data_IF_540217059043
#
_entry.id   IF_540217059043
#
_cell.length_a   1.000
_cell.length_b   1.000
_cell.length_c   1.000
_cell.angle_alpha   90.00
_cell.angle_beta   90.00
_cell.angle_gamma   90.00
#
_symmetry.space_group_name_H-M   'P 1'
#
loop_
_entity.id
_entity.type
_entity.pdbx_description
1 polymer ?
#
# COMPACT_ATOMS: atom_id res chain seq x y z
N UNK A 1 -18.64 10.75 -2.32
CA UNK A 1 -18.62 12.28 -1.30
C UNK A 1 -17.11 11.51 -0.55
N UNK A 2 -15.87 11.93 -0.82
CA UNK A 2 -14.96 11.72 -0.13
C UNK A 2 -14.94 11.90 1.51
N UNK A 3 -13.93 10.89 2.31
CA UNK A 3 -14.00 12.04 3.76
C UNK A 3 -13.48 12.86 4.13
N UNK A 4 -13.18 13.82 3.11
CA UNK A 4 -13.05 15.24 3.00
C UNK A 4 -14.33 15.87 3.27
N UNK A 5 -15.13 15.63 2.53
CA UNK A 5 -16.36 16.36 1.94
C UNK A 5 -17.57 16.20 3.56
N UNK A 6 -17.15 14.65 3.78
CA UNK A 6 -18.03 14.64 5.39
C UNK A 6 -17.32 15.41 6.43
N UNK A 7 -15.82 14.84 6.37
CA UNK A 7 -15.76 15.92 7.49
C UNK A 7 -15.80 17.37 7.53
N UNK A 8 -16.01 17.81 6.63
CA UNK A 8 -16.67 19.18 6.31
C UNK A 8 -17.98 19.95 7.11
N UNK A 9 -18.68 18.75 5.63
CA UNK A 9 -19.87 18.39 6.49
C UNK A 9 -20.73 18.51 8.51
N UNK A 10 -19.81 17.34 8.35
CA UNK A 10 -20.05 17.14 9.91
C UNK A 10 -19.41 18.36 11.25
N UNK A 11 -18.26 19.37 10.60
CA UNK A 11 -17.92 20.08 11.20
C UNK A 11 -18.61 21.23 11.29
N UNK A 12 -19.15 21.65 9.66
CA UNK A 12 -20.19 22.74 9.62
C UNK A 12 -21.51 22.98 10.84
N UNK A 13 -21.52 21.41 10.72
CA UNK A 13 -23.13 20.94 11.69
C UNK A 13 -22.63 21.38 13.41
N UNK A 14 -21.54 20.57 13.72
CA UNK A 14 -21.17 20.36 15.21
C UNK A 14 -21.70 21.91 16.03
N UNK A 15 -21.41 22.68 15.72
CA UNK A 15 -21.72 24.35 16.04
C UNK A 15 -23.44 24.13 16.60
N UNK A 16 -23.92 24.06 15.54
CA UNK A 16 -25.41 23.73 15.82
C UNK A 16 -25.87 22.75 16.51
N UNK A 17 -25.32 21.61 16.69
CA UNK A 17 -25.73 20.42 17.46
C UNK A 17 -25.11 20.55 19.10
N UNK A 18 -24.09 21.71 19.05
CA UNK A 18 -23.78 22.08 20.64
C UNK A 18 -24.67 23.15 21.13
N UNK A 19 -25.69 24.46 19.82
CA UNK A 19 -26.44 24.89 20.47
C UNK A 19 -27.69 24.81 20.79
N UNK A 20 -27.83 23.26 20.10
CA UNK A 20 -29.16 23.07 20.42
C UNK A 20 -29.63 23.03 21.80
N UNK A 21 -28.81 22.70 22.53
CA UNK A 21 -29.12 22.76 24.22
C UNK A 21 -29.69 24.22 25.01
N UNK A 22 -29.33 25.03 24.25
CA UNK A 22 -29.68 26.71 24.58
C UNK A 22 -31.50 26.67 24.49
N UNK A 23 -31.73 26.74 23.17
CA UNK A 23 -33.19 27.16 23.16
C UNK A 23 -34.21 26.31 23.11
N UNK A 24 -33.84 24.81 23.24
CA UNK A 24 -35.06 23.62 23.58
C UNK A 24 -34.70 23.34 24.64
N UNK A 25 -35.73 24.00 26.01
CA UNK A 25 -35.93 23.74 27.52
C UNK A 25 -36.00 22.71 27.87
N UNK A 26 -35.39 21.40 27.03
CA UNK A 26 -35.42 19.72 27.36
C UNK A 26 -33.79 19.81 27.72
N UNK A 27 -34.10 18.73 29.08
CA UNK A 27 -32.65 18.34 29.33
C UNK A 27 -31.99 17.52 28.31
N UNK A 28 -31.32 17.66 27.48
CA UNK A 28 -30.33 17.10 26.26
C UNK A 28 -29.24 17.14 26.47
N UNK A 29 -27.97 16.63 26.40
CA UNK A 29 -26.80 16.31 26.47
C UNK A 29 -26.19 15.50 25.17
N UNK A 30 -25.27 15.96 24.25
CA UNK A 30 -24.76 15.88 23.35
C UNK A 30 -23.53 15.16 23.12
N UNK A 31 -23.16 14.23 22.71
CA UNK A 31 -22.00 13.69 23.46
C UNK A 31 -21.19 13.44 21.86
N UNK A 32 -20.21 14.23 21.91
CA UNK A 32 -19.33 14.18 20.64
C UNK A 32 -18.36 13.06 20.48
N UNK A 33 -17.56 12.27 19.66
CA UNK A 33 -16.83 11.42 19.82
C UNK A 33 -15.80 11.56 18.68
N UNK A 34 -14.67 11.85 18.52
CA UNK A 34 -13.77 12.16 17.50
C UNK A 34 -12.29 11.80 17.85
N UNK A 35 -11.34 11.53 16.70
CA UNK A 35 -9.66 11.14 16.91
C UNK A 35 -9.27 12.70 16.75
N UNK A 36 -9.93 14.13 16.36
CA UNK A 36 -9.35 15.16 16.27
C UNK A 36 -9.82 16.04 16.86
N UNK A 37 -8.29 16.28 17.52
CA UNK A 37 -8.33 17.55 18.67
C UNK A 37 -9.52 19.09 18.38
N UNK A 38 -9.89 19.25 19.04
CA UNK A 38 -11.36 20.25 19.45
C UNK A 38 -10.90 21.34 18.47
N UNK A 39 -9.76 21.83 18.47
CA UNK A 39 -9.14 23.14 18.03
C UNK A 39 -9.62 23.38 16.47
N UNK A 40 -9.60 22.10 15.67
CA UNK A 40 -10.02 21.90 13.98
C UNK A 40 -11.54 21.80 14.14
N UNK A 41 -12.25 21.86 14.90
CA UNK A 41 -13.78 22.51 15.04
C UNK A 41 -14.48 23.53 15.18
N UNK A 42 -13.50 24.47 15.67
CA UNK A 42 -13.68 26.07 15.91
C UNK A 42 -14.17 26.73 14.72
N UNK A 43 -15.65 27.05 14.52
CA UNK A 43 -15.91 27.82 13.58
C UNK A 43 -14.61 29.83 13.62
N UNK A 44 -14.94 30.24 12.72
CA UNK A 44 -14.79 31.68 12.70
C UNK A 44 -15.27 32.46 12.87
N UNK A 45 -16.56 32.15 13.64
CA UNK A 45 -17.65 32.70 14.13
C UNK A 45 -18.10 32.51 15.57
N UNK A 46 -17.13 31.55 15.96
CA UNK A 46 -17.45 30.92 18.00
C UNK A 46 -18.16 30.48 18.09
N UNK A 47 -18.58 29.67 18.52
CA UNK A 47 -19.40 28.16 18.89
C UNK A 47 -19.40 28.59 20.40
N UNK A 48 -20.33 27.99 21.34
CA UNK A 48 -19.68 27.00 22.63
C UNK A 48 -18.79 26.01 23.15
N UNK A 49 -18.49 26.18 23.82
CA UNK A 49 -17.13 25.13 24.03
C UNK A 49 -17.80 24.30 24.70
N UNK A 50 -17.39 22.78 24.52
CA UNK A 50 -17.83 21.95 25.05
C UNK A 50 -16.71 21.31 26.49
N UNK A 51 -17.66 20.21 26.90
CA UNK A 51 -16.39 20.03 28.42
C UNK A 51 -15.27 18.62 27.39
N UNK A 52 -14.17 18.72 27.19
CA UNK A 52 -13.16 17.94 26.32
C UNK A 52 -13.03 16.65 28.04
N UNK A 53 -13.08 15.61 27.04
CA UNK A 53 -12.57 14.38 27.61
C UNK A 53 -11.85 13.42 27.09
N UNK A 54 -10.56 13.71 26.87
CA UNK A 54 -9.41 12.39 26.57
C UNK A 54 -9.12 11.74 26.72
N UNK A 55 -9.28 10.51 25.91
CA UNK A 55 -9.29 9.42 26.46
C UNK A 55 -7.80 9.13 25.88
N UNK A 56 -6.73 8.63 27.17
CA UNK A 56 -5.54 7.76 26.38
C UNK A 56 -5.36 7.06 25.68
N UNK A 57 -4.05 6.69 24.90
CA UNK A 57 -3.99 5.61 24.63
C UNK A 57 -3.64 4.37 25.47
N UNK A 58 -4.03 2.92 25.20
CA UNK A 58 -3.58 1.73 26.01
C UNK A 58 -2.29 1.98 26.17
N UNK A 59 -1.49 1.55 27.58
CA UNK A 59 -0.23 1.11 28.10
C UNK A 59 0.12 -0.05 27.23
N UNK A 60 1.21 -0.68 26.96
CA UNK A 60 1.51 -2.17 27.30
C UNK A 60 1.10 -3.21 28.17
N UNK A 61 0.59 -2.49 29.43
CA UNK A 61 0.26 -3.25 30.49
C UNK A 61 -1.33 -3.30 30.06
N UNK A 62 -1.68 -2.41 30.03
CA UNK A 62 -3.23 -2.41 29.80
C UNK A 62 -3.43 -3.26 29.15
N UNK A 63 -3.10 -3.11 27.39
CA UNK A 63 -3.18 -4.05 26.42
C UNK A 63 -3.11 -5.30 26.88
N UNK A 64 -2.48 -6.14 27.66
CA UNK A 64 -1.74 -6.95 28.49
C UNK A 64 -3.13 -7.35 28.64
N UNK A 65 -3.31 -6.71 29.74
CA UNK A 65 -4.58 -7.21 30.80
C UNK A 65 -5.96 -7.52 30.09
N UNK A 66 -5.88 -6.48 29.21
CA UNK A 66 -7.28 -6.39 28.17
C UNK A 66 -7.42 -7.33 27.60
N UNK A 67 -6.53 -7.79 26.25
CA UNK A 67 -6.37 -9.04 25.56
C UNK A 67 -6.30 -10.48 26.86
N UNK A 68 -5.87 -10.33 27.76
CA UNK A 68 -5.69 -11.39 28.41
C UNK A 68 -6.78 -11.79 29.05
N UNK A 69 -8.25 -10.96 28.64
CA UNK A 69 -9.52 -11.41 29.08
C UNK A 69 -10.24 -12.34 28.81
N UNK A 70 -9.97 -12.33 27.03
CA UNK A 70 -10.71 -13.32 26.11
C UNK A 70 -9.66 -14.71 26.06
N UNK A 71 -9.81 -15.59 26.85
CA UNK A 71 -9.42 -17.15 27.17
C UNK A 71 -9.88 -17.68 26.80
N UNK A 72 -9.33 -18.96 25.96
CA UNK A 72 -10.09 -19.45 25.20
C UNK A 72 -10.21 -20.56 26.45
N UNK A 73 -11.55 -21.32 26.80
CA UNK A 73 -12.00 -22.17 27.87
C UNK A 73 -11.05 -23.78 28.55
N UNK A 74 -10.41 -23.96 27.04
CA UNK A 74 -9.19 -24.90 27.03
C UNK A 74 -8.41 -24.53 27.52
N UNK A 75 -7.53 -23.41 28.06
CA UNK A 75 -6.44 -23.61 28.52
C UNK A 75 -6.57 -22.78 29.47
N UNK A 76 -5.13 -22.55 30.56
CA UNK A 76 -4.84 -21.92 31.84
C UNK A 76 -4.83 -19.95 31.20
N UNK A 77 -5.03 -19.32 32.27
CA UNK A 77 -5.43 -17.79 32.16
C UNK A 77 -3.72 -17.20 32.31
N UNK A 78 -3.16 -18.03 32.93
CA UNK A 78 -1.12 -17.47 32.79
C UNK A 78 -0.74 -18.32 31.51
N UNK A 79 -1.27 -19.19 31.22
CA UNK A 79 -0.71 -19.47 29.22
C UNK A 79 -0.91 -18.41 28.15
N UNK A 80 -2.23 -18.38 28.57
CA UNK A 80 -3.06 -16.74 27.32
C UNK A 80 -2.20 -15.85 27.74
N UNK A 81 -1.90 -15.21 29.09
CA UNK A 81 -1.39 -13.79 28.99
C UNK A 81 0.01 -14.22 28.69
N UNK A 82 0.93 -15.30 28.89
CA UNK A 82 2.52 -15.22 28.50
C UNK A 82 1.99 -14.87 27.15
N UNK A 83 1.05 -15.72 26.36
CA UNK A 83 1.19 -15.54 24.95
C UNK A 83 0.40 -14.13 24.36
N UNK A 84 0.21 -13.33 25.63
CA UNK A 84 -0.23 -11.97 24.76
C UNK A 84 1.00 -11.37 24.92
N UNK A 85 1.87 -11.53 25.98
CA UNK A 85 2.97 -11.28 26.50
C UNK A 85 4.02 -10.98 24.83
N UNK A 86 4.20 -12.68 24.45
CA UNK A 86 4.84 -12.80 23.62
C UNK A 86 4.51 -11.41 22.05
N UNK A 87 3.11 -12.17 22.37
CA UNK A 87 2.55 -11.38 20.75
C UNK A 87 3.17 -9.60 21.19
N UNK A 88 2.54 -9.00 21.99
CA UNK A 88 2.64 -7.75 22.77
C UNK A 88 4.38 -7.24 22.46
N UNK A 89 5.10 -8.12 22.87
CA UNK A 89 7.18 -8.29 22.47
C UNK A 89 7.19 -8.12 20.83
N UNK A 90 6.37 -8.81 19.99
CA UNK A 90 6.50 -8.78 18.69
C UNK A 90 5.80 -6.95 18.07
N UNK A 91 4.62 -7.14 18.20
CA UNK A 91 4.00 -6.09 17.66
C UNK A 91 3.42 -4.96 18.06
N UNK A 92 3.96 -4.87 19.33
CA UNK A 92 3.08 -3.27 20.12
C UNK A 92 4.50 -2.20 19.72
N UNK A 93 5.41 -2.85 18.86
CA UNK A 93 6.45 -1.41 18.14
C UNK A 93 5.70 -1.00 16.63
N UNK A 94 5.32 -1.67 16.25
CA UNK A 94 4.29 -1.48 14.55
C UNK A 94 2.77 -1.13 14.66
N UNK A 95 2.11 -1.94 16.04
CA UNK A 95 0.56 -1.82 16.01
C UNK A 95 0.21 -1.47 17.40
N UNK A 96 -0.83 -0.39 17.54
CA UNK A 96 -1.26 -0.26 18.99
C UNK A 96 -2.49 -0.52 19.02
N UNK A 97 -3.19 -0.58 18.14
CA UNK A 97 -5.27 -0.84 17.86
C UNK A 97 -5.20 -1.90 18.33
N UNK A 98 -6.14 -1.79 19.40
CA UNK A 98 -6.21 -3.39 20.67
C UNK A 98 -7.45 -3.91 19.49
N UNK A 99 -7.84 -3.28 18.46
CA UNK A 99 -8.86 -4.54 17.79
C UNK A 99 -8.01 -5.24 16.68
N UNK A 100 -7.54 -4.67 16.31
CA UNK A 100 -6.40 -5.20 15.35
C UNK A 100 -5.65 -6.40 16.12
N UNK A 101 -4.71 -6.36 17.24
CA UNK A 101 -3.79 -6.77 18.15
C UNK A 101 -5.01 -8.29 18.51
N UNK A 102 -5.94 -7.69 18.84
CA UNK A 102 -7.25 -8.92 19.12
C UNK A 102 -7.39 -10.01 17.87
N UNK A 103 -7.56 -8.98 17.03
CA UNK A 103 -7.66 -10.18 15.70
C UNK A 103 -6.36 -11.36 15.25
N UNK A 104 -5.01 -10.41 15.64
CA UNK A 104 -3.89 -11.13 15.47
C UNK A 104 -3.19 -12.00 16.11
N UNK A 105 -3.95 -11.84 17.60
CA UNK A 105 -4.10 -12.94 19.01
C UNK A 105 -4.60 -14.12 18.07
N UNK A 106 -6.14 -13.51 18.05
CA UNK A 106 -7.08 -15.07 17.92
C UNK A 106 -6.74 -15.66 16.64
N UNK A 107 -5.82 -14.72 15.53
CA UNK A 107 -5.49 -16.07 14.42
C UNK A 107 -3.89 -16.54 14.53
N UNK A 108 -3.38 -16.16 15.18
CA UNK A 108 -2.00 -17.01 15.80
C UNK A 108 -2.23 -17.78 17.02
N UNK A 109 -3.07 -17.65 17.64
CA UNK A 109 -3.16 -18.57 18.34
C UNK A 109 -2.96 -20.01 18.63
N UNK A 110 -4.18 -20.34 17.64
CA UNK A 110 -3.90 -21.77 16.59
C UNK A 110 -2.58 -22.40 16.70
N UNK A 111 -1.77 -21.57 15.99
CA UNK A 111 -0.45 -21.82 15.77
C UNK A 111 0.84 -22.00 16.78
N UNK A 112 -0.02 -21.78 18.19
CA UNK A 112 1.17 -21.39 19.46
C UNK A 112 0.68 -22.35 20.14
N UNK A 113 -0.84 -23.06 19.58
CA UNK A 113 -0.53 -24.20 20.43
C UNK A 113 -0.23 -25.61 19.71
N UNK A 114 -0.46 -25.42 18.54
CA UNK A 114 0.24 -27.00 17.55
C UNK A 114 1.37 -27.66 18.35
N UNK A 115 2.52 -27.09 19.27
CA UNK A 115 3.87 -27.82 19.71
C UNK A 115 2.92 -28.64 21.01
N UNK A 116 2.08 -28.50 21.20
CA UNK A 116 1.09 -28.91 22.61
C UNK A 116 0.01 -29.79 22.67
N UNK A 117 -0.89 -29.47 21.23
CA UNK A 117 -1.37 -30.42 20.25
C UNK A 117 -0.91 -32.15 20.06
N UNK A 118 0.26 -31.60 19.26
CA UNK A 118 0.78 -32.50 18.79
C UNK A 118 1.85 -33.74 19.21
N UNK A 119 2.28 -33.20 20.71
CA UNK A 119 2.91 -33.96 22.09
C UNK A 119 4.48 -34.17 21.47
N UNK A 120 5.01 -32.92 20.36
CA UNK A 120 6.18 -32.73 19.78
C UNK A 120 7.09 -32.50 21.22
N UNK A 121 8.09 -33.03 21.79
CA UNK A 121 8.63 -33.32 22.66
C UNK A 121 8.34 -32.91 24.55
N UNK A 122 7.64 -33.69 24.61
CA UNK A 122 6.88 -33.56 26.50
C UNK A 122 6.81 -31.99 26.57
N UNK A 123 6.29 -31.36 25.84
CA UNK A 123 6.26 -29.95 25.63
C UNK A 123 5.22 -29.48 26.78
N UNK A 124 4.88 -29.06 28.13
CA UNK A 124 4.12 -28.32 28.89
C UNK A 124 3.83 -26.83 28.90
N UNK A 125 2.71 -26.56 29.36
CA UNK A 125 2.16 -25.40 29.10
C UNK A 125 3.53 -24.37 29.78
N UNK A 126 3.90 -25.18 31.01
CA UNK A 126 4.84 -24.10 31.77
C UNK A 126 6.04 -24.19 30.85
N UNK A 127 6.95 -24.16 29.40
CA UNK A 127 7.60 -24.11 29.35
C UNK A 127 7.87 -23.00 27.63
N UNK A 128 7.20 -22.28 28.50
CA UNK A 128 6.86 -20.95 27.49
C UNK A 128 8.56 -19.80 26.70
N UNK A 129 9.50 -20.30 26.95
CA UNK A 129 10.84 -20.04 26.18
C UNK A 129 11.26 -20.68 25.24
N UNK A 130 10.51 -22.09 25.04
CA UNK A 130 10.23 -23.44 23.87
C UNK A 130 9.31 -22.72 23.18
N UNK A 131 8.16 -22.70 23.21
CA UNK A 131 6.63 -22.35 22.48
C UNK A 131 7.21 -20.80 22.07
N UNK A 132 8.27 -19.53 22.67
CA UNK A 132 8.31 -18.32 22.01
C UNK A 132 9.50 -19.05 20.39
N UNK A 133 10.43 -19.81 21.04
CA UNK A 133 11.13 -20.45 19.84
C UNK A 133 10.94 -20.68 18.87
N UNK A 134 9.28 -21.47 18.93
CA UNK A 134 9.04 -22.06 17.98
C UNK A 134 7.78 -21.27 17.21
N UNK A 135 7.35 -20.01 17.60
CA UNK A 135 6.29 -19.15 17.15
C UNK A 135 6.99 -17.91 16.77
N UNK A 136 7.97 -17.49 17.35
CA UNK A 136 8.39 -16.22 17.06
C UNK A 136 9.03 -15.72 15.22
N UNK A 137 9.36 -16.75 14.54
CA UNK A 137 10.19 -16.20 13.06
C UNK A 137 8.40 -16.35 12.76
N UNK A 138 7.31 -17.38 13.17
CA UNK A 138 5.97 -17.04 12.25
C UNK A 138 5.45 -15.55 12.67
N UNK A 139 5.57 -14.94 13.83
CA UNK A 139 4.88 -13.78 14.21
C UNK A 139 5.63 -12.56 13.40
N UNK A 140 7.24 -12.59 13.40
CA UNK A 140 7.77 -12.10 13.17
C UNK A 140 7.49 -11.90 11.39
N UNK A 141 7.18 -12.66 10.49
CA UNK A 141 6.81 -12.99 9.26
C UNK A 141 5.13 -12.20 9.70
N UNK A 142 4.27 -12.65 9.86
CA UNK A 142 2.72 -11.94 10.14
C UNK A 142 2.90 -10.23 10.70
N UNK A 143 4.07 -10.31 11.20
CA UNK A 143 4.29 -8.45 11.51
C UNK A 143 4.19 -7.97 10.20
N UNK A 144 4.53 -8.41 9.09
CA UNK A 144 4.61 -7.76 7.95
C UNK A 144 3.90 -7.51 7.25
N UNK A 145 2.45 -8.59 7.20
CA UNK A 145 1.51 -8.07 6.75
C UNK A 145 -0.10 -8.02 7.84
N UNK A 146 0.24 -7.16 8.56
CA UNK A 146 -0.86 -6.75 10.07
C UNK A 146 -1.89 -6.34 9.00
N UNK A 147 -1.66 -4.93 8.78
CA UNK A 147 -2.85 -4.35 8.32
C UNK A 147 -3.48 -4.37 6.58
N UNK A 148 -2.53 -5.41 6.07
CA UNK A 148 -3.40 -5.84 4.33
C UNK A 148 -4.44 -6.28 4.97
N UNK A 149 -4.90 -6.35 6.27
CA UNK A 149 -6.64 -7.62 6.30
C UNK A 149 -6.71 -8.55 4.80
N UNK A 150 -5.59 -8.95 4.22
CA UNK A 150 -5.97 -9.85 3.05
C UNK A 150 -5.35 -11.22 2.81
N UNK A 151 -5.03 -11.29 4.28
CA UNK A 151 -5.24 -12.27 4.45
C UNK A 151 -6.19 -13.13 5.60
N UNK A 152 -7.21 -13.53 4.56
CA UNK A 152 -8.26 -14.52 5.41
C UNK A 152 -7.61 -15.74 5.92
N UNK A 153 -8.53 -15.83 7.18
CA UNK A 153 -7.49 -17.34 7.88
C UNK A 153 -7.57 -18.40 7.11
N UNK A 154 -8.53 -18.74 6.28
CA UNK A 154 -8.19 -19.61 4.63
C UNK A 154 -6.78 -19.69 3.96
N UNK A 155 -6.39 -18.43 3.97
CA UNK A 155 -5.10 -18.35 2.90
C UNK A 155 -4.40 -18.20 3.59
N UNK A 156 -3.94 -17.85 4.99
CA UNK A 156 -2.60 -18.02 5.36
C UNK A 156 -2.97 -19.34 5.98
N UNK A 157 -3.55 -20.54 5.79
CA UNK A 157 -3.50 -22.00 6.36
C UNK A 157 -2.98 -22.14 4.69
N UNK A 158 -3.65 -22.21 3.83
CA UNK A 158 -2.92 -22.56 2.30
C UNK A 158 -1.54 -21.59 2.53
N UNK A 159 -1.46 -20.77 2.54
CA UNK A 159 0.07 -20.22 2.61
C UNK A 159 0.78 -21.01 3.23
N UNK A 160 0.48 -21.51 4.39
CA UNK A 160 1.09 -22.76 5.23
C UNK A 160 1.83 -23.73 5.06
N UNK A 161 0.17 -24.11 4.18
CA UNK A 161 0.66 -25.42 3.34
C UNK A 161 1.57 -25.56 2.13
N UNK A 162 1.60 -24.43 1.14
CA UNK A 162 2.49 -24.00 0.24
C UNK A 162 4.38 -24.24 0.23
N UNK A 163 3.81 -23.05 1.83
CA UNK A 163 5.82 -22.99 2.55
C UNK A 163 6.26 -24.44 2.66
N UNK A 164 5.74 -25.42 2.90
CA UNK A 164 6.26 -26.90 2.84
C UNK A 164 6.90 -27.72 1.96
N UNK A 165 5.83 -26.64 0.90
CA UNK A 165 6.71 -27.34 -0.72
C UNK A 165 7.46 -26.58 -1.31
N UNK A 166 7.51 -25.80 -1.13
CA UNK A 166 8.58 -24.35 -1.67
C UNK A 166 9.37 -23.36 -1.02
N UNK A 167 10.77 -24.11 -0.24
CA UNK A 167 11.35 -22.99 0.87
C UNK A 167 11.88 -22.08 -0.62
N UNK A 168 11.61 -20.77 -0.39
CA UNK A 168 12.33 -19.68 -1.09
C UNK A 168 11.44 -18.28 -1.30
N UNK A 169 10.44 -18.36 -1.86
CA UNK A 169 9.87 -17.21 -2.31
C UNK A 169 8.22 -16.72 -2.04
N UNK A 170 8.25 -16.02 -0.59
CA UNK A 170 7.11 -15.34 -0.26
C UNK A 170 6.60 -14.19 -1.30
N UNK A 171 5.49 -14.66 -2.05
CA UNK A 171 4.89 -13.98 -2.78
C UNK A 171 3.54 -13.81 -2.27
N UNK A 172 2.91 -12.54 -1.32
CA UNK A 172 1.92 -12.18 -0.86
C UNK A 172 0.87 -11.64 -2.21
N UNK A 173 -0.12 -11.20 -2.14
CA UNK A 173 -1.14 -10.74 -3.23
C UNK A 173 -0.48 -9.79 -3.81
N UNK A 174 0.17 -9.13 -3.16
CA UNK A 174 1.63 -7.85 -3.81
C UNK A 174 2.37 -8.37 -4.91
N UNK A 175 2.56 -9.61 -5.07
CA UNK A 175 3.51 -10.18 -5.84
C UNK A 175 2.59 -10.99 -6.83
N UNK A 176 1.02 -11.40 -6.95
CA UNK A 176 0.34 -11.10 -8.21
C UNK A 176 0.42 -10.24 -8.93
N UNK A 177 1.60 -9.67 -9.28
CA UNK A 177 1.59 -8.59 -10.70
C UNK A 177 2.05 -9.48 -11.65
N UNK A 178 0.49 -10.70 -11.61
CA UNK A 178 0.59 -11.26 -13.38
C UNK A 178 -0.71 -10.62 -13.75
N UNK A 179 -0.40 -9.46 -14.11
CA UNK A 179 -1.91 -9.17 -15.17
C UNK A 179 -1.40 -9.12 -16.60
N UNK A 180 -2.06 -10.04 -17.42
CA UNK A 180 -2.04 -10.02 -18.35
C UNK A 180 -2.89 -9.02 -19.36
N UNK A 181 -1.71 -8.65 -20.30
CA UNK A 181 -2.23 -7.32 -20.93
C UNK A 181 -1.65 -8.03 -22.50
N UNK A 182 -2.34 -7.18 -23.39
CA UNK A 182 -1.93 -7.84 -24.83
C UNK A 182 -1.12 -7.23 -25.19
N UNK A 183 -0.37 -8.13 -25.95
CA UNK A 183 0.93 -7.29 -26.71
C UNK A 183 0.80 -5.78 -26.77
N UNK A 184 0.47 -5.17 -27.70
CA UNK A 184 0.59 -3.60 -27.44
C UNK A 184 0.61 -2.69 -26.33
N UNK A 185 -0.18 -3.20 -25.88
CA UNK A 185 -0.86 -2.40 -24.44
C UNK A 185 0.50 -3.13 -23.22
N UNK A 186 1.10 -3.87 -23.59
CA UNK A 186 2.49 -4.16 -23.00
C UNK A 186 3.35 -3.11 -23.19
N UNK A 187 3.59 -2.63 -24.56
CA UNK A 187 4.53 -1.80 -24.86
C UNK A 187 4.24 -0.49 -25.19
N UNK A 188 2.97 -0.33 -25.27
CA UNK A 188 2.49 1.06 -24.85
C UNK A 188 3.16 1.54 -23.06
N UNK A 189 2.67 0.37 -22.54
CA UNK A 189 2.73 0.93 -21.33
C UNK A 189 4.12 0.84 -20.79
N UNK A 190 5.31 0.01 -21.49
CA UNK A 190 6.72 -0.09 -21.27
C UNK A 190 6.79 1.47 -22.08
N UNK A 191 6.36 1.71 -22.85
CA UNK A 191 6.94 3.18 -23.93
C UNK A 191 6.29 4.54 -22.67
N UNK A 192 5.37 4.09 -22.43
CA UNK A 192 4.73 5.47 -20.79
C UNK A 192 5.69 5.07 -19.76
N UNK A 193 6.40 4.34 -19.16
CA UNK A 193 7.38 4.12 -18.55
C UNK A 193 8.30 4.64 -18.37
N UNK A 194 8.60 4.67 -19.61
CA UNK A 194 10.33 5.20 -20.43
C UNK A 194 10.17 6.81 -20.37
N UNK A 195 8.64 7.29 -21.37
CA UNK A 195 8.46 8.63 -21.09
C UNK A 195 8.34 9.15 -19.39
N UNK A 196 7.92 8.62 -18.61
CA UNK A 196 7.15 9.31 -16.92
C UNK A 196 8.81 9.23 -16.53
N UNK A 197 9.66 8.51 -17.07
CA UNK A 197 10.87 8.41 -15.75
C UNK A 197 12.75 8.96 -16.59
N UNK A 198 12.27 9.13 -17.82
CA UNK A 198 13.86 9.37 -18.41
C UNK A 198 12.88 11.12 -18.87
N UNK A 199 14.60 11.88 -18.57
CA UNK A 199 14.11 13.40 -19.10
C UNK A 199 13.97 13.54 -20.66
N UNK A 200 12.56 14.03 -21.30
CA UNK A 200 12.57 14.46 -22.60
C UNK A 200 13.82 14.95 -23.40
N UNK A 201 14.84 15.19 -22.81
CA UNK A 201 16.23 15.69 -23.61
C UNK A 201 16.87 14.52 -23.76
N UNK A 202 16.35 13.75 -22.97
CA UNK A 202 17.55 12.28 -23.56
C UNK A 202 16.68 11.25 -24.62
N UNK A 203 15.68 11.64 -25.21
CA UNK A 203 14.76 10.86 -25.78
C UNK A 203 15.57 10.47 -27.21
N UNK A 204 16.18 11.18 -28.00
CA UNK A 204 17.05 11.27 -28.96
C UNK A 204 18.38 10.14 -29.07
N UNK A 205 18.96 10.47 -27.81
CA UNK A 205 19.67 9.32 -27.33
C UNK A 205 19.29 7.77 -27.38
N UNK A 206 18.13 7.84 -27.32
CA UNK A 206 17.23 6.26 -26.68
C UNK A 206 16.75 5.78 -28.03
N UNK A 207 15.93 6.25 -28.51
CA UNK A 207 15.10 6.06 -29.09
C UNK A 207 15.04 6.45 -30.92
N UNK A 208 16.02 7.45 -31.13
CA UNK A 208 16.31 7.26 -32.85
C UNK A 208 17.43 6.43 -33.45
N UNK A 209 17.03 5.44 -33.92
CA UNK A 209 17.60 4.79 -34.90
C UNK A 209 18.85 4.66 -35.80
N UNK A 210 19.00 5.82 -36.03
CA UNK A 210 20.57 6.30 -36.37
C UNK A 210 20.94 7.57 -36.13
N UNK A 211 21.34 7.52 -35.04
CA UNK A 211 21.65 8.29 -34.08
C UNK A 211 23.97 8.29 -34.66
N UNK A 212 23.62 9.32 -35.55
CA UNK A 212 25.42 9.12 -36.23
C UNK A 212 26.37 9.18 -35.17
N UNK A 213 27.32 9.14 -35.24
CA UNK A 213 28.19 8.80 -34.17
C UNK A 213 28.18 10.08 -33.05
N UNK A 214 27.25 9.28 -32.06
CA UNK A 214 27.19 10.50 -30.78
C UNK A 214 28.54 11.05 -30.17
N UNK A 215 29.01 11.65 -30.22
CA UNK A 215 30.33 12.35 -29.39
C UNK A 215 29.97 12.07 -27.76
N UNK A 216 30.60 11.13 -27.33
CA UNK A 216 30.91 10.89 -25.86
C UNK A 216 31.28 12.28 -25.57
N UNK A 217 30.05 12.96 -25.31
CA UNK A 217 30.36 14.21 -24.61
C UNK A 217 30.18 14.14 -23.13
N UNK A 218 30.85 14.03 -22.21
CA UNK A 218 31.03 13.32 -20.96
C UNK A 218 29.79 14.66 -20.00
N UNK A 219 28.60 14.07 -20.39
CA UNK A 219 27.40 14.79 -19.76
C UNK A 219 27.65 14.00 -17.74
N UNK A 220 28.55 14.84 -17.69
CA UNK A 220 29.18 14.96 -16.32
C UNK A 220 27.28 15.13 -15.58
N UNK A 221 27.00 14.19 -14.96
CA UNK A 221 25.74 14.21 -13.97
C UNK A 221 25.82 15.40 -13.60
N UNK A 222 25.03 16.84 -14.11
CA UNK A 222 25.13 18.14 -13.60
C UNK A 222 24.17 18.07 -12.32
N UNK A 223 24.38 18.02 -11.34
CA UNK A 223 23.88 18.01 -10.16
C UNK A 223 22.24 17.58 -10.48
N UNK A 224 21.56 16.22 -10.67
CA UNK A 224 20.49 15.88 -10.41
C UNK A 224 21.00 14.73 -8.85
N UNK A 225 21.06 15.61 -7.72
CA UNK A 225 21.65 14.84 -7.03
C UNK A 225 20.74 13.69 -6.37
N UNK A 226 19.35 13.67 -6.80
CA UNK A 226 17.98 12.97 -6.40
C UNK A 226 17.98 12.07 -7.79
N UNK A 227 17.92 11.01 -7.94
CA UNK A 227 17.13 9.99 -8.83
C UNK A 227 15.96 10.75 -9.45
N UNK A 228 15.58 10.19 -10.74
CA UNK A 228 14.20 10.31 -10.91
C UNK A 228 13.35 9.79 -10.44
N UNK A 229 13.76 8.21 -9.97
CA UNK A 229 12.55 7.32 -9.54
C UNK A 229 12.60 7.50 -8.16
N UNK A 230 13.12 7.96 -7.16
CA UNK A 230 12.75 9.24 -5.87
C UNK A 230 11.97 10.52 -5.86
N UNK A 231 11.77 10.99 -7.08
CA UNK A 231 10.67 12.23 -7.68
C UNK A 231 9.59 11.70 -7.87
N UNK A 232 9.77 10.60 -8.38
CA UNK A 232 8.19 10.25 -8.82
C UNK A 232 8.02 10.50 -10.85
N UNK A 233 7.50 9.74 -10.60
CA UNK A 233 6.92 9.46 -12.25
C UNK A 233 6.75 11.35 -12.74
N UNK A 234 6.88 11.66 -14.07
CA UNK A 234 6.87 12.97 -14.56
C UNK A 234 5.80 13.39 -15.63
N UNK A 235 4.92 14.15 -15.89
CA UNK A 235 3.63 14.04 -16.71
C UNK A 235 4.53 14.48 -17.96
N UNK A 236 3.59 13.50 -19.25
CA UNK A 236 4.26 13.46 -20.81
C UNK A 236 2.85 13.31 -21.46
N UNK A 237 3.42 14.36 -22.51
CA UNK A 237 2.14 14.46 -23.50
C UNK A 237 2.04 13.22 -24.41
N UNK A 238 1.17 12.87 -24.87
CA UNK A 238 0.32 11.73 -26.02
C UNK A 238 1.51 11.66 -26.70
N UNK A 239 1.37 12.65 -27.82
CA UNK A 239 2.69 12.65 -29.14
C UNK A 239 3.96 12.02 -28.82
N UNK A 240 4.37 12.15 -27.60
CA UNK A 240 5.82 11.52 -27.25
C UNK A 240 5.33 10.06 -26.62
N UNK A 241 4.30 9.50 -25.89
CA UNK A 241 4.56 8.45 -25.80
C UNK A 241 4.42 7.29 -26.90
N UNK A 242 3.65 7.84 -28.28
CA UNK A 242 3.45 7.45 -29.43
C UNK A 242 5.08 7.67 -29.84
N UNK A 243 5.68 8.34 -30.12
CA UNK A 243 7.22 8.77 -30.68
C UNK A 243 7.65 7.35 -30.24
N UNK A 244 7.75 7.09 -28.92
CA UNK A 244 8.76 6.42 -27.92
C UNK A 244 8.22 4.86 -28.48
N UNK A 245 6.72 4.52 -27.87
CA UNK A 245 6.17 3.23 -28.68
C UNK A 245 6.49 2.44 -30.39
N UNK A 246 6.07 3.81 -31.17
CA UNK A 246 6.96 3.36 -32.47
C UNK A 246 7.85 3.19 -32.47
N UNK A 247 9.19 3.93 -31.74
CA UNK A 247 10.75 3.28 -31.56
C UNK A 247 10.56 2.17 -31.06
N UNK A 248 10.19 1.77 -29.67
CA UNK A 248 10.45 0.20 -29.42
C UNK A 248 9.67 -0.68 -29.90
N UNK A 249 8.72 -0.42 -30.44
CA UNK A 249 8.32 -1.65 -31.43
C UNK A 249 8.81 -2.05 -32.85
N UNK A 250 8.74 -3.22 -32.46
CA UNK A 250 9.50 -3.92 -34.30
C UNK A 250 8.79 -3.78 -35.22
N UNK A 251 7.65 -3.82 -34.81
CA UNK A 251 7.13 -4.15 -36.01
C UNK A 251 6.32 -2.64 -36.70
N UNK A 252 5.87 -2.55 -37.94
CA UNK A 252 5.57 -1.72 -38.44
C UNK A 252 4.00 -1.05 -37.86
N UNK A 253 3.75 -0.75 -37.46
CA UNK A 253 2.63 -0.28 -36.24
C UNK A 253 2.06 0.88 -37.15
N UNK A 254 0.50 0.59 -37.68
CA UNK A 254 -0.21 1.95 -37.92
C UNK A 254 -1.18 2.28 -37.00
N UNK A 255 -0.88 3.80 -37.11
CA UNK A 255 -1.57 4.56 -36.45
C UNK A 255 -3.31 4.37 -36.22
N UNK A 256 -4.09 3.07 -35.55
CA UNK A 256 -5.07 2.96 -35.52
C UNK A 256 -5.91 3.24 -34.45
N UNK A 257 -7.26 3.30 -34.44
CA UNK A 257 -8.04 3.75 -33.62
C UNK A 257 -8.21 2.79 -32.42
N UNK A 258 -7.84 2.16 -32.60
CA UNK A 258 -7.64 0.59 -31.24
C UNK A 258 -6.11 1.09 -30.45
N UNK A 259 -5.18 1.67 -31.14
CA UNK A 259 -3.96 2.08 -30.29
C UNK A 259 -4.51 3.06 -28.94
N UNK A 260 -5.21 4.19 -29.84
CA UNK A 260 -6.18 5.42 -28.94
C UNK A 260 -6.90 4.45 -28.13
N UNK A 261 -7.36 3.25 -28.32
CA UNK A 261 -8.48 2.96 -27.31
C UNK A 261 -7.77 1.78 -26.31
N UNK A 262 -6.65 1.44 -26.63
CA UNK A 262 -5.76 0.62 -25.61
C UNK A 262 -5.51 1.82 -24.58
N UNK A 263 -5.08 2.93 -25.48
CA UNK A 263 -4.08 3.81 -23.93
C UNK A 263 -5.09 4.27 -23.10
N UNK A 264 -6.72 4.58 -23.37
CA UNK A 264 -8.16 4.68 -22.31
C UNK A 264 -8.13 3.71 -21.93
N UNK A 265 -8.08 2.65 -22.12
CA UNK A 265 -8.16 1.42 -20.90
C UNK A 265 -7.25 1.47 -20.07
N UNK A 266 -5.71 1.47 -20.74
CA UNK A 266 -4.57 1.50 -19.52
C UNK A 266 -4.62 2.61 -18.73
N UNK A 267 -5.64 4.14 -18.84
CA UNK A 267 -5.92 5.04 -18.07
C UNK A 267 -6.99 4.09 -16.99
N UNK A 268 -8.04 3.91 -17.47
CA UNK A 268 -9.32 2.66 -16.79
C UNK A 268 -8.89 2.03 -15.95
N UNK A 269 -8.13 0.74 -16.61
CA UNK A 269 -6.81 -0.08 -15.59
C UNK A 269 -6.00 1.03 -14.50
N UNK A 270 -5.93 2.23 -14.38
CA UNK A 270 -4.85 3.01 -13.01
C UNK A 270 -3.60 2.61 -13.44
N UNK A 271 -3.39 1.81 -14.84
CA UNK A 271 -1.53 1.44 -15.07
C UNK A 271 -1.48 3.28 -15.66
N UNK A 272 -2.24 4.01 -15.92
CA UNK A 272 -1.73 5.36 -16.02
C UNK A 272 -2.92 6.33 -15.90
N UNK A 273 -2.19 7.11 -15.41
CA UNK A 273 -3.05 8.50 -15.17
C UNK A 273 -3.03 9.80 -15.93
N UNK A 274 -4.28 9.79 -16.59
CA UNK A 274 -4.05 11.27 -16.97
C UNK A 274 -4.17 12.16 -16.26
N UNK A 275 -3.57 13.53 -16.30
CA UNK A 275 -3.14 14.75 -15.74
C UNK A 275 -4.01 15.66 -15.95
N UNK A 276 -4.37 16.17 -17.73
CA UNK A 276 -4.87 17.58 -18.03
C UNK A 276 -6.22 17.20 -17.27
N UNK A 277 -7.30 18.38 -16.97
CA UNK A 277 -8.54 18.28 -16.92
C UNK A 277 -9.31 17.70 -18.12
N UNK A 278 -10.11 17.21 -17.91
CA UNK A 278 -11.50 16.58 -18.66
C UNK A 278 -11.64 17.18 -19.05
N UNK A 279 -11.80 18.52 -19.99
CA UNK A 279 -12.73 19.39 -20.66
C UNK A 279 -11.41 19.98 -21.90
N UNK A 280 -9.98 19.52 -21.59
CA UNK A 280 -9.05 19.42 -22.06
C UNK A 280 -9.03 18.31 -23.35
N UNK A 281 -9.68 17.98 -24.49
CA UNK A 281 -9.51 16.93 -25.62
C UNK A 281 -8.25 17.05 -26.27
N UNK A 282 -7.86 18.65 -26.54
CA UNK A 282 -6.67 18.77 -27.85
C UNK A 282 -5.07 18.38 -27.04
N UNK A 283 -4.91 18.32 -26.01
CA UNK A 283 -3.73 17.78 -25.72
C UNK A 283 -3.49 17.19 -24.25
N UNK A 284 -3.89 16.17 -24.06
CA UNK A 284 -3.57 15.18 -22.86
C UNK A 284 -2.83 14.69 -22.49
N UNK A 285 -2.21 14.68 -21.35
CA UNK A 285 -1.04 14.60 -20.38
C UNK A 285 -1.14 13.57 -19.51
N UNK A 286 -0.09 12.50 -20.09
CA UNK A 286 -0.54 11.28 -18.94
C UNK A 286 0.89 10.89 -17.46
N UNK A 287 0.84 10.49 -16.89
CA UNK A 287 1.68 9.82 -16.05
C UNK A 287 1.62 8.52 -15.78
N UNK A 288 3.12 7.61 -16.10
CA UNK A 288 2.74 6.53 -16.19
C UNK A 288 2.91 5.61 -13.91
N UNK A 289 1.42 5.10 -13.59
CA UNK A 289 1.44 4.57 -12.24
C UNK A 289 1.97 3.16 -11.93
N UNK A 290 2.82 2.70 -12.86
CA UNK A 290 3.09 1.58 -12.42
C UNK A 290 4.59 1.44 -11.85
N UNK A 291 4.78 0.27 -10.79
CA UNK A 291 6.21 0.34 -10.55
C UNK A 291 7.36 -0.12 -11.23
N UNK A 292 8.79 -0.14 -10.84
CA UNK A 292 10.09 -0.65 -11.69
C UNK A 292 9.97 -2.31 -11.80
N UNK A 293 9.44 -3.04 -10.60
CA UNK A 293 9.58 -3.94 -10.62
C UNK A 293 8.21 -4.71 -11.86
N UNK A 294 6.89 -4.40 -11.60
CA UNK A 294 5.94 -4.72 -12.43
C UNK A 294 6.49 -4.68 -13.83
N UNK A 295 7.01 -3.09 -14.12
CA UNK A 295 7.61 -3.08 -15.72
C UNK A 295 8.41 -3.86 -16.07
N UNK A 296 9.66 -4.30 -15.33
CA UNK A 296 10.48 -5.26 -15.18
C UNK A 296 9.90 -6.67 -15.87
N UNK A 297 8.98 -6.64 -14.96
CA UNK A 297 8.30 -8.60 -15.15
C UNK A 297 7.48 -8.29 -16.98
N UNK A 298 6.51 -6.87 -16.96
CA UNK A 298 6.07 -6.91 -18.68
C UNK A 298 7.13 -7.00 -19.13
N UNK A 299 8.31 -6.20 -18.96
CA UNK A 299 9.32 -6.10 -20.28
C UNK A 299 10.04 -7.46 -20.58
N UNK A 300 9.82 -8.24 -19.33
CA UNK A 300 10.44 -9.86 -19.83
C UNK A 300 9.50 -10.36 -20.18
N UNK A 301 8.29 -10.38 -20.57
CA UNK A 301 7.39 -11.19 -21.32
C UNK A 301 7.48 -10.91 -22.72
N UNK A 302 8.01 -9.98 -23.26
CA UNK A 302 7.81 -9.11 -24.64
C UNK A 302 9.53 -9.68 -25.12
N UNK A 303 10.31 -10.28 -24.46
CA UNK A 303 11.65 -10.08 -24.24
C UNK A 303 12.39 -8.78 -24.45
N UNK A 304 11.76 -7.37 -23.61
CA UNK A 304 12.69 -6.21 -24.28
C UNK A 304 13.29 -5.69 -23.11
N UNK A 305 14.39 -5.05 -23.11
CA UNK A 305 15.83 -4.86 -22.11
C UNK A 305 15.11 -3.40 -21.15
N UNK A 306 14.39 -3.24 -20.65
CA UNK A 306 14.17 -1.84 -20.27
C UNK A 306 15.10 -1.14 -19.18
N UNK A 307 16.17 -2.03 -19.18
CA UNK A 307 17.10 -1.31 -18.09
C UNK A 307 17.80 -0.61 -19.00
N UNK A 308 18.48 -0.94 -20.19
CA UNK A 308 19.57 -0.24 -21.34
C UNK A 308 18.31 0.80 -21.46
N UNK A 309 17.46 1.27 -21.42
CA UNK A 309 16.78 2.63 -21.78
C UNK A 309 16.55 3.74 -20.63
N UNK A 310 16.49 3.19 -19.06
CA UNK A 310 16.63 3.71 -18.36
C UNK A 310 17.63 5.27 -17.89
N UNK A 311 17.39 6.18 -17.74
CA UNK A 311 18.83 7.30 -17.56
C UNK A 311 19.45 7.19 -16.44
N UNK A 312 18.61 6.43 -15.48
CA UNK A 312 19.40 6.42 -13.93
C UNK A 312 20.28 5.54 -13.76
N UNK A 313 20.15 4.71 -14.68
CA UNK A 313 20.60 2.86 -14.64
C UNK A 313 21.90 3.07 -15.47
N UNK A 314 22.46 4.23 -15.89
CA UNK A 314 23.46 4.46 -17.18
C UNK A 314 24.62 5.11 -16.37
#
# INVERSE_FOLDING_TARGET
ITLSEMKCQVASEAPNAIQATGPVGDNVTVILLSEIAWDKFRPNTGCFEPLLLHFPDYSKSELQQILSQNVHSSYSAGFYSAYINILLGVFYSVCRDLRELRHLAALNFSKFCEPLAEGKGNLKETDTHKLWKHIEPHLKKAMQTVYLREVSSLQWEQMQQMEEKEAGALRGLSAHTHVELPYYSKFLLIAAYLASYNPARTDKRFFLKHHGKIRKTNFLKKNEKTSNHLLGPKPFPLDRLLAIFYSVVDSRVAPTASIFSQISSLVTLQLLAQVSHDDQLDAPKYKCAVSLDFICAISRTVNFDIVKYLYDFL
#
